data_IF_612273484559
#
_entry.id   IF_612273484559
#
_cell.length_a   1.000
_cell.length_b   1.000
_cell.length_c   1.000
_cell.angle_alpha   90.00
_cell.angle_beta   90.00
_cell.angle_gamma   90.00
#
_symmetry.space_group_name_H-M   'P 1'
#
loop_
_entity.id
_entity.type
_entity.pdbx_description
1 polymer ?
#
# COMPACT_ATOMS: atom_id res chain seq x y z
N UNK A 1 10.96 -44.06 13.99
CA UNK A 1 10.67 -43.63 12.71
C UNK A 1 9.48 -42.31 12.57
N UNK A 2 8.66 -42.60 12.44
CA UNK A 2 6.99 -42.06 12.21
C UNK A 2 7.25 -40.46 12.67
N UNK A 3 7.37 -40.19 13.69
CA UNK A 3 8.17 -38.47 14.28
C UNK A 3 8.85 -37.34 13.59
N UNK A 4 9.76 -37.92 12.90
CA UNK A 4 10.87 -37.57 12.20
C UNK A 4 10.02 -37.14 10.62
N UNK A 5 9.73 -38.10 10.22
CA UNK A 5 8.74 -37.71 8.90
C UNK A 5 7.94 -36.72 9.22
N UNK A 6 6.81 -36.63 10.13
CA UNK A 6 5.66 -35.79 10.32
C UNK A 6 6.52 -34.54 10.49
N UNK A 7 7.66 -34.29 11.52
CA UNK A 7 8.26 -33.09 11.39
C UNK A 7 8.83 -32.56 10.41
N UNK A 8 8.79 -33.76 9.16
CA UNK A 8 10.00 -33.11 8.10
C UNK A 8 8.77 -32.97 7.21
N UNK A 9 7.37 -33.32 7.16
CA UNK A 9 6.43 -33.06 6.24
C UNK A 9 5.93 -31.55 7.10
N UNK A 10 5.65 -31.42 8.17
CA UNK A 10 4.76 -29.75 8.48
C UNK A 10 6.07 -29.30 8.48
N UNK A 11 7.28 -29.09 8.68
CA UNK A 11 8.39 -27.74 8.67
C UNK A 11 8.94 -27.59 7.16
N UNK A 12 8.60 -28.69 6.43
CA UNK A 12 8.94 -28.58 4.71
C UNK A 12 7.41 -27.90 4.26
N UNK A 13 6.57 -28.35 4.41
CA UNK A 13 5.13 -27.57 3.75
C UNK A 13 4.63 -26.49 5.03
N UNK A 14 4.31 -26.38 6.00
CA UNK A 14 3.80 -25.25 6.40
C UNK A 14 4.92 -24.27 6.42
N UNK A 15 6.03 -24.51 7.40
CA UNK A 15 6.98 -23.75 7.31
C UNK A 15 7.71 -23.15 6.34
N UNK A 16 7.89 -23.84 5.55
CA UNK A 16 8.47 -23.89 4.00
C UNK A 16 7.79 -23.15 3.08
N UNK A 17 6.44 -23.99 3.09
CA UNK A 17 5.59 -23.08 1.78
C UNK A 17 4.58 -21.92 1.97
N UNK A 18 4.06 -21.63 3.71
CA UNK A 18 3.65 -20.57 3.74
C UNK A 18 4.31 -19.71 4.34
N UNK A 19 5.17 -19.58 5.59
CA UNK A 19 6.07 -18.73 5.70
C UNK A 19 7.21 -17.87 4.51
N UNK A 20 7.76 -19.16 3.79
CA UNK A 20 9.03 -19.03 2.57
C UNK A 20 7.80 -18.33 1.86
N UNK A 21 7.11 -18.46 0.92
CA UNK A 21 6.02 -18.15 0.10
C UNK A 21 5.42 -16.94 -0.24
N UNK A 22 4.44 -17.54 0.94
CA UNK A 22 3.56 -16.32 1.01
C UNK A 22 4.34 -15.31 2.07
N UNK A 23 4.93 -15.60 3.29
CA UNK A 23 4.90 -14.19 4.28
C UNK A 23 6.23 -14.05 3.97
N UNK A 24 7.34 -14.02 3.73
CA UNK A 24 8.57 -13.67 3.11
C UNK A 24 8.27 -12.96 1.23
N UNK A 25 7.55 -13.44 0.74
CA UNK A 25 7.11 -13.10 -0.78
C UNK A 25 6.53 -11.60 -0.34
N UNK A 26 5.05 -11.55 0.58
CA UNK A 26 5.01 -10.41 0.54
C UNK A 26 5.62 -9.42 1.37
N UNK A 27 6.15 -10.28 2.40
CA UNK A 27 7.05 -9.07 3.12
C UNK A 27 8.32 -8.04 2.31
N UNK A 28 8.73 -9.27 0.87
CA UNK A 28 9.53 -8.82 -0.04
C UNK A 28 8.97 -7.37 -0.53
N UNK A 29 7.53 -7.86 -1.16
CA UNK A 29 7.02 -6.78 -1.81
C UNK A 29 6.70 -5.70 -1.25
N UNK A 30 6.38 -5.88 0.15
CA UNK A 30 6.08 -4.68 1.11
C UNK A 30 7.28 -3.79 1.06
N UNK A 31 8.58 -4.17 1.18
CA UNK A 31 9.57 -3.65 1.89
C UNK A 31 10.54 -3.19 0.13
N UNK A 32 9.83 -3.13 -0.83
CA UNK A 32 10.36 -3.08 -2.32
C UNK A 32 9.40 -1.68 -2.14
N UNK A 33 7.66 -1.57 -2.14
CA UNK A 33 7.03 -0.87 -2.31
C UNK A 33 7.08 0.59 -1.10
N UNK A 34 7.53 -0.06 -0.02
CA UNK A 34 8.36 1.04 0.91
C UNK A 34 9.43 1.94 0.45
N UNK A 35 10.69 1.03 0.31
CA UNK A 35 11.46 1.92 -0.55
C UNK A 35 11.31 2.83 -1.54
N UNK A 36 10.65 2.45 -2.39
CA UNK A 36 10.00 3.13 -3.33
C UNK A 36 9.59 4.90 -2.73
N UNK A 37 8.23 4.60 -2.17
CA UNK A 37 7.69 5.07 -1.34
C UNK A 37 8.76 6.12 -0.73
N UNK A 38 9.29 5.54 -0.13
CA UNK A 38 10.01 7.07 0.33
C UNK A 38 11.62 7.45 -0.42
N UNK A 39 11.22 6.98 -1.67
CA UNK A 39 12.04 7.73 -2.38
C UNK A 39 11.38 9.21 -2.72
N UNK A 40 10.04 8.77 -2.93
CA UNK A 40 9.01 10.18 -3.23
C UNK A 40 9.11 11.25 -2.23
N UNK A 41 9.60 10.68 -0.92
CA UNK A 41 9.45 11.90 0.03
C UNK A 41 10.69 12.19 -0.10
N UNK A 42 10.46 13.29 -1.01
CA UNK A 42 12.34 14.06 -1.48
C UNK A 42 12.26 15.45 -0.11
N UNK A 43 11.02 15.20 0.98
CA UNK A 43 11.83 16.36 1.89
C UNK A 43 11.50 17.81 1.52
N UNK A 44 11.06 18.58 0.14
CA UNK A 44 11.07 20.03 0.00
C UNK A 44 9.56 19.68 0.27
N UNK A 45 9.47 21.27 1.07
CA UNK A 45 8.07 21.40 1.37
C UNK A 45 7.09 21.49 -0.09
N UNK A 46 7.75 21.82 -0.86
CA UNK A 46 6.89 22.60 -2.39
C UNK A 46 5.96 21.12 -2.92
N UNK A 47 6.52 20.02 -2.78
CA UNK A 47 5.79 18.43 -3.32
C UNK A 47 4.82 18.28 -2.54
N UNK A 48 5.06 18.42 -1.17
CA UNK A 48 4.01 18.68 0.02
C UNK A 48 3.07 19.35 -0.07
N UNK A 49 2.92 20.67 -0.28
CA UNK A 49 2.16 21.59 -0.68
C UNK A 49 1.21 21.49 -2.25
N UNK A 50 2.22 20.82 -3.20
CA UNK A 50 1.52 20.60 -4.52
C UNK A 50 0.39 19.54 -3.97
N UNK A 51 0.41 18.52 -3.55
CA UNK A 51 -0.17 17.47 -2.99
C UNK A 51 -1.09 17.41 -1.95
N UNK A 52 -1.40 18.28 -1.10
CA UNK A 52 -2.45 18.58 -0.61
C UNK A 52 -2.95 19.22 -1.06
N UNK A 53 -2.86 20.79 -2.22
CA UNK A 53 -4.22 20.96 -2.76
C UNK A 53 -4.38 19.86 -4.24
N UNK A 54 -3.58 19.14 -4.52
CA UNK A 54 -3.90 18.19 -5.27
C UNK A 54 -5.04 17.11 -4.80
N UNK A 55 -5.13 16.77 -3.02
CA UNK A 55 -5.91 16.06 -2.22
C UNK A 55 -6.87 16.53 -2.27
N UNK A 56 -6.94 17.67 -2.17
CA UNK A 56 -8.51 18.63 -1.74
C UNK A 56 -9.10 18.60 -2.89
N UNK A 57 -8.66 18.80 -4.08
CA UNK A 57 -9.23 19.23 -5.45
C UNK A 57 -9.80 18.08 -5.83
N UNK A 58 -8.75 16.59 -5.69
CA UNK A 58 -9.62 15.02 -5.73
C UNK A 58 -10.78 15.12 -4.86
N UNK A 59 -10.24 15.28 -3.70
CA UNK A 59 -11.56 14.90 -2.94
C UNK A 59 -12.58 15.38 -3.00
N UNK A 60 -13.01 17.11 -3.50
CA UNK A 60 -14.09 17.50 -3.88
C UNK A 60 -14.58 17.10 -5.04
N UNK A 61 -13.71 16.83 -6.40
CA UNK A 61 -14.43 16.01 -7.18
C UNK A 61 -14.86 14.84 -7.22
N UNK A 62 -14.80 14.00 -6.04
CA UNK A 62 -15.22 12.47 -5.81
C UNK A 62 -16.30 12.67 -4.90
N UNK A 63 -16.34 13.69 -3.73
CA UNK A 63 -17.26 13.94 -2.74
C UNK A 63 -18.54 14.61 -2.09
N UNK A 64 -18.11 15.50 -3.42
CA UNK A 64 -19.20 16.74 -3.80
C UNK A 64 -20.36 16.61 -5.03
N UNK A 65 -21.39 16.56 -4.75
CA UNK A 65 -22.27 16.19 -5.24
C UNK A 65 -22.30 16.95 -6.47
N UNK A 66 -21.98 17.18 -7.73
CA UNK A 66 -21.55 17.99 -8.77
C UNK A 66 -23.03 19.33 -8.68
N UNK A 67 -23.99 18.67 -7.94
CA UNK A 67 -25.46 19.86 -7.77
C UNK A 67 -24.70 21.33 -6.88
N UNK A 68 -23.98 20.56 -5.82
CA UNK A 68 -23.59 21.72 -5.28
C UNK A 68 -22.13 22.61 -5.71
N UNK A 69 -21.52 21.97 -6.48
CA UNK A 69 -20.21 22.37 -6.96
C UNK A 69 -20.71 23.39 -8.40
N UNK A 70 -21.77 23.19 -8.92
CA UNK A 70 -22.77 24.13 -10.11
C UNK A 70 -23.24 25.20 -9.11
N UNK A 71 -23.91 25.09 -8.14
CA UNK A 71 -24.00 26.17 -7.54
C UNK A 71 -23.35 27.54 -6.84
N UNK A 72 -22.01 27.56 -6.65
CA UNK A 72 -21.07 28.60 -7.05
C UNK A 72 -20.53 28.80 -7.99
N UNK A 73 -20.32 27.90 -9.35
CA UNK A 73 -19.79 27.96 -10.33
C UNK A 73 -20.55 29.14 -11.59
N UNK A 74 -21.69 28.95 -11.54
CA UNK A 74 -22.91 29.17 -12.54
C UNK A 74 -24.18 30.14 -11.88
N UNK A 75 -23.29 31.27 -10.68
CA UNK A 75 -24.24 32.40 -10.39
C UNK A 75 -23.51 33.62 -10.61
#
# INVERSE_FOLDING_TARGET
>A
GTRLVGRGLWKGADAGLIDGVVVNGTARLVGIAAGLIRQLQTGFIYYYALAMIAGVVVFMWLFVPGKLLSGWFIR
#
